data_IF_468330168535
#
_entry.id   IF_468330168535
#
_cell.length_a   1.000
_cell.length_b   1.000
_cell.length_c   1.000
_cell.angle_alpha   90.00
_cell.angle_beta   90.00
_cell.angle_gamma   90.00
#
_symmetry.space_group_name_H-M   'P 1'
#
loop_
_entity.id
_entity.type
_entity.pdbx_description
1 polymer ?
#
# COMPACT_ATOMS: atom_id res chain seq x y z
N UNK A 1 -9.87 -5.13 -8.62
CA UNK A 1 -8.60 -5.41 -8.52
C UNK A 1 -7.88 -4.54 -8.32
N UNK A 2 -6.51 -4.96 -7.59
CA UNK A 2 -5.78 -4.04 -6.58
C UNK A 2 -5.72 -2.40 -6.98
N UNK A 3 -6.21 -1.78 -6.65
CA UNK A 3 -6.11 -0.28 -7.07
C UNK A 3 -4.38 0.19 -6.78
N UNK A 4 -3.39 0.29 -5.69
CA UNK A 4 -2.76 0.00 -4.80
C UNK A 4 -1.30 -0.74 -5.30
N UNK A 5 -0.37 -0.43 -5.94
CA UNK A 5 1.04 -1.68 -6.15
C UNK A 5 1.97 -0.83 -5.99
N UNK A 6 3.24 -1.67 -5.28
CA UNK A 6 4.81 -0.91 -5.87
C UNK A 6 5.41 -1.39 -6.67
N UNK A 7 6.35 -0.94 -6.98
CA UNK A 7 6.90 -0.94 -8.29
C UNK A 7 8.50 -0.72 -7.86
N UNK A 8 9.11 -1.54 -8.24
CA UNK A 8 10.61 -1.18 -7.89
C UNK A 8 11.19 -0.77 -9.13
N UNK A 9 13.21 -0.72 -9.06
CA UNK A 9 14.00 -0.06 -9.88
C UNK A 9 13.81 -1.01 -11.18
N UNK A 10 13.72 -2.44 -10.68
CA UNK A 10 14.13 -3.65 -12.11
C UNK A 10 11.87 -3.63 -12.64
N UNK A 11 11.32 -2.86 -12.16
CA UNK A 11 9.91 -2.91 -12.81
C UNK A 11 9.26 -4.24 -12.04
N UNK A 12 9.83 -4.81 -11.23
CA UNK A 12 8.88 -5.76 -10.66
C UNK A 12 7.58 -5.07 -9.62
N UNK A 13 6.72 -5.80 -10.05
CA UNK A 13 5.22 -5.09 -8.91
C UNK A 13 4.85 -6.17 -8.13
N UNK A 14 4.40 -5.58 -7.23
CA UNK A 14 3.98 -6.12 -5.65
C UNK A 14 2.62 -5.62 -5.51
N UNK A 15 1.80 -6.78 -5.21
CA UNK A 15 0.54 -6.86 -4.74
C UNK A 15 0.66 -6.40 -3.40
N UNK A 16 -0.53 -5.62 -2.85
CA UNK A 16 -1.31 -5.73 -1.72
C UNK A 16 -1.72 -6.83 -0.89
N UNK A 17 -1.18 -7.15 0.27
CA UNK A 17 -1.77 -8.50 0.54
C UNK A 17 -3.19 -7.92 1.65
N UNK A 18 -4.43 -8.21 1.06
CA UNK A 18 -5.44 -7.65 1.86
C UNK A 18 -5.60 -8.31 3.34
N UNK A 19 -5.99 -9.68 3.57
CA UNK A 19 -5.75 -10.49 4.70
C UNK A 19 -4.73 -9.56 5.68
N UNK A 20 -3.84 -10.01 5.20
CA UNK A 20 -2.40 -9.34 6.15
C UNK A 20 -2.84 -8.04 6.89
N UNK A 21 -2.88 -7.27 5.32
CA UNK A 21 -3.13 -6.01 5.73
C UNK A 21 -3.79 -5.60 6.91
N UNK A 22 -5.42 -6.13 6.59
CA UNK A 22 -6.39 -6.01 7.39
C UNK A 22 -5.89 -6.57 8.76
N UNK A 23 -5.34 -7.91 9.01
CA UNK A 23 -5.44 -8.12 10.41
C UNK A 23 -4.08 -7.36 10.97
N UNK A 24 -3.80 -6.51 10.55
CA UNK A 24 -2.10 -5.95 11.39
C UNK A 24 -2.81 -4.63 11.62
N UNK A 25 -4.33 -4.40 11.14
CA UNK A 25 -5.03 -2.97 12.05
C UNK A 25 -5.08 -2.88 12.89
N UNK A 26 -4.88 -1.71 13.29
CA UNK A 26 -4.91 -1.27 14.83
C UNK A 26 -5.87 0.06 15.16
N UNK A 27 -7.30 0.10 14.64
CA UNK A 27 -7.69 1.43 14.68
C UNK A 27 -7.17 2.53 15.39
N UNK A 28 -7.26 3.81 15.21
CA UNK A 28 -6.67 4.53 15.66
C UNK A 28 -4.73 5.15 16.11
N UNK A 29 -4.18 3.94 15.94
CA UNK A 29 -3.05 3.90 15.78
C UNK A 29 -2.18 3.40 14.82
N UNK A 30 -2.09 2.74 13.42
CA UNK A 30 -1.91 2.75 12.92
C UNK A 30 -2.57 2.51 11.36
N UNK A 31 -3.54 2.25 11.44
CA UNK A 31 -4.67 3.23 10.26
C UNK A 31 -5.84 3.45 10.99
N UNK A 32 -7.09 3.78 10.06
CA UNK A 32 -8.45 3.97 10.46
C UNK A 32 -9.22 3.05 10.30
N UNK A 33 -9.01 1.69 8.97
CA UNK A 33 -9.57 0.95 8.68
C UNK A 33 -8.43 -0.12 8.02
N UNK A 34 -9.22 -1.41 7.81
CA UNK A 34 -8.42 -2.28 7.04
C UNK A 34 -8.45 -2.21 5.74
N UNK A 35 -7.57 -3.20 4.83
CA UNK A 35 -7.75 -2.90 3.70
C UNK A 35 -9.08 -3.35 2.62
N UNK A 36 -9.77 -4.32 3.57
CA UNK A 36 -10.82 -5.26 2.80
C UNK A 36 -12.22 -4.23 3.34
N UNK A 37 -11.69 -3.54 4.44
CA UNK A 37 -13.03 -2.35 4.94
C UNK A 37 -13.60 -1.64 4.00
N UNK A 38 -14.94 -0.91 3.66
CA UNK A 38 -15.02 -0.12 2.34
C UNK A 38 -14.87 1.29 3.08
N UNK A 39 -14.24 2.30 2.78
CA UNK A 39 -13.69 3.41 2.96
C UNK A 39 -15.22 4.20 3.59
N UNK A 40 -15.84 5.17 4.28
CA UNK A 40 -16.53 5.82 4.83
C UNK A 40 -16.89 6.66 3.71
N UNK A 41 -17.39 7.00 3.05
CA UNK A 41 -18.19 8.14 2.42
C UNK A 41 -18.56 9.86 3.07
N UNK A 42 -17.79 10.17 3.84
CA UNK A 42 -18.21 11.08 5.10
C UNK A 42 -16.68 12.54 5.01
N UNK A 43 -16.39 12.43 3.69
CA UNK A 43 -15.39 13.43 3.69
C UNK A 43 -14.71 13.72 4.38
N UNK A 44 -13.84 12.75 5.38
CA UNK A 44 -12.66 12.65 5.95
C UNK A 44 -11.59 11.43 5.61
N UNK A 45 -10.48 12.05 5.17
CA UNK A 45 -9.46 11.54 5.50
C UNK A 45 -9.28 10.65 5.91
N UNK A 46 -9.43 9.28 5.37
CA UNK A 46 -9.20 7.69 6.19
C UNK A 46 -8.12 6.82 5.58
N UNK A 47 -7.35 6.74 6.69
CA UNK A 47 -5.59 5.74 6.27
C UNK A 47 -6.18 4.78 6.30
N UNK A 48 -5.60 4.07 5.27
CA UNK A 48 -5.41 2.42 5.00
C UNK A 48 -4.26 2.06 5.26
N UNK A 49 -4.41 0.79 6.27
CA UNK A 49 -2.72 0.27 6.03
C UNK A 49 -2.75 -0.95 5.17
N UNK A 50 -1.42 -1.23 4.53
CA UNK A 50 -0.80 -2.10 3.12
C UNK A 50 0.28 -2.88 3.26
N UNK A 51 0.23 -4.14 3.34
CA UNK A 51 1.40 -4.90 3.60
C UNK A 51 1.81 -5.56 2.27
N UNK A 52 2.92 -5.45 1.67
CA UNK A 52 3.46 -6.33 0.40
C UNK A 52 4.38 -7.12 0.86
N UNK A 53 4.76 -7.92 0.29
CA UNK A 53 5.52 -8.94 0.30
C UNK A 53 6.95 -8.65 -0.97
N UNK A 54 7.76 -8.01 -0.23
CA UNK A 54 8.56 -7.45 -1.58
C UNK A 54 9.94 -8.30 -1.82
N UNK A 55 10.71 -8.19 -3.03
CA UNK A 55 11.80 -8.98 -2.48
C UNK A 55 12.62 -8.36 -2.26
N UNK A 56 13.89 -9.18 -1.27
CA UNK A 56 14.98 -8.59 -0.28
C UNK A 56 15.76 -7.60 -1.00
N UNK A 57 16.05 -7.27 -2.38
CA UNK A 57 17.18 -6.96 -3.36
C UNK A 57 16.24 -5.91 -3.92
N UNK A 58 15.28 -5.56 -3.63
CA UNK A 58 13.67 -4.44 -4.54
C UNK A 58 14.67 -3.07 -3.92
N UNK A 59 14.88 -2.06 -4.95
CA UNK A 59 15.17 -0.75 -4.51
C UNK A 59 14.09 0.45 -4.92
N UNK A 60 14.05 1.69 -4.45
CA UNK A 60 13.44 2.48 -5.20
C UNK A 60 12.00 2.38 -5.39
N UNK A 61 11.30 1.90 -4.31
CA UNK A 61 10.05 1.30 -4.18
C UNK A 61 8.76 2.37 -4.63
N UNK A 62 8.15 2.55 -5.60
CA UNK A 62 7.09 3.54 -5.69
C UNK A 62 5.55 2.95 -5.62
N UNK A 63 4.91 3.64 -4.76
CA UNK A 63 3.36 3.34 -4.85
C UNK A 63 3.04 4.10 -5.51
N UNK A 64 1.81 3.43 -6.83
CA UNK A 64 1.38 4.28 -8.06
C UNK A 64 -0.44 3.18 -7.57
N UNK A 65 -1.09 3.98 -8.84
CA UNK A 65 -2.30 3.17 -8.89
C UNK A 65 -1.93 2.50 -9.99
N UNK A 66 -2.41 1.55 -10.21
CA UNK A 66 -2.44 0.09 -11.45
C UNK A 66 -2.37 0.91 -12.97
N UNK A 67 -3.66 1.49 -12.79
CA UNK A 67 -4.44 2.41 -13.99
C UNK A 67 -3.45 3.41 -14.31
N UNK A 68 -2.39 4.11 -13.38
CA UNK A 68 -2.05 5.43 -13.53
C UNK A 68 -0.11 5.15 -13.55
N UNK A 69 0.52 3.97 -13.86
CA UNK A 69 1.65 4.17 -13.59
C UNK A 69 2.73 5.13 -13.79
N UNK A 70 2.36 6.18 -14.14
CA UNK A 70 3.35 7.31 -14.43
C UNK A 70 2.96 8.56 -12.61
N UNK A 71 2.07 8.39 -12.45
CA UNK A 71 1.25 8.63 -11.23
C UNK A 71 1.86 8.23 -9.68
N UNK A 72 2.76 8.22 -9.46
CA UNK A 72 2.84 7.28 -7.71
C UNK A 72 4.08 8.21 -6.73
N UNK A 73 3.80 7.36 -5.86
CA UNK A 73 4.50 8.30 -4.85
C UNK A 73 5.73 7.29 -4.23
N UNK A 74 6.96 8.24 -4.64
CA UNK A 74 7.91 7.41 -3.75
C UNK A 74 8.00 7.09 -2.08
N UNK A 75 8.45 5.73 -2.10
CA UNK A 75 8.39 5.11 -0.85
C UNK A 75 9.85 5.80 0.07
N UNK A 76 9.48 7.23 0.65
CA UNK A 76 11.11 7.50 1.63
C UNK A 76 11.04 6.60 2.74
N UNK A 77 11.61 5.62 2.70
CA UNK A 77 12.22 4.73 3.67
C UNK A 77 12.13 3.23 3.66
N UNK A 78 13.36 2.86 3.52
CA UNK A 78 13.54 1.37 4.10
C UNK A 78 13.62 1.28 5.60
N UNK A 79 12.56 -0.13 6.12
CA UNK A 79 12.98 -0.78 7.03
C UNK A 79 13.99 -1.65 6.91
N UNK A 80 14.95 -1.22 7.64
CA UNK A 80 16.07 -2.43 7.32
C UNK A 80 16.26 -3.24 8.65
#
# INVERSE_FOLDING_TARGET
RDFFVLKDAQGRVYQARPEVSSAAVRPGVNADVGHETAIPANGLTTSVYLVFDVAPDATDLMLFARNKPDQGFLVIGAVR
#
